data_IF_873868426734
#
_entry.id   IF_873868426734
#
_cell.length_a   1.000
_cell.length_b   1.000
_cell.length_c   1.000
_cell.angle_alpha   90.00
_cell.angle_beta   90.00
_cell.angle_gamma   90.00
#
_symmetry.space_group_name_H-M   'P 1'
#
loop_
_entity.id
_entity.type
_entity.pdbx_description
1 polymer ?
#
# COMPACT_ATOMS: atom_id res chain seq x y z
N UNK A 1 -7.46 -0.07 -7.38
CA UNK A 1 -6.37 -0.92 -7.28
C UNK A 1 -5.35 -1.11 -6.47
N UNK A 2 -5.37 -2.41 -5.75
CA UNK A 2 -3.85 -2.24 -4.29
C UNK A 2 -3.18 -2.60 -4.55
N UNK A 3 -2.14 -1.94 -4.41
CA UNK A 3 -0.57 -2.35 -4.86
C UNK A 3 0.09 -3.52 -3.57
N UNK A 4 -0.06 -3.22 -2.95
CA UNK A 4 -0.17 -5.27 -1.78
C UNK A 4 -0.70 -6.10 -2.75
N UNK A 5 -1.77 -6.36 -3.13
CA UNK A 5 -2.80 -7.30 -3.99
C UNK A 5 -1.87 -7.49 -5.12
N UNK A 6 -1.38 -6.17 -6.03
CA UNK A 6 -0.62 -6.46 -6.77
C UNK A 6 0.42 -7.10 -7.40
N UNK A 7 1.22 -6.33 -6.27
CA UNK A 7 2.57 -7.01 -6.20
C UNK A 7 2.75 -8.76 -5.79
N UNK A 8 1.25 -8.94 -5.15
CA UNK A 8 1.41 -10.67 -4.75
C UNK A 8 1.31 -10.92 -6.18
N UNK A 9 0.29 -10.35 -6.73
CA UNK A 9 0.19 -11.18 -8.13
C UNK A 9 1.02 -11.31 -8.86
N UNK A 10 2.03 -10.57 -9.04
CA UNK A 10 3.12 -10.07 -9.84
C UNK A 10 4.52 -10.85 -9.26
N UNK A 11 4.62 -11.89 -7.83
CA UNK A 11 5.19 -12.76 -7.29
C UNK A 11 4.39 -14.06 -7.74
N UNK A 12 3.86 -14.41 -8.62
CA UNK A 12 3.18 -15.61 -8.95
C UNK A 12 4.57 -16.12 -9.60
N UNK A 13 4.21 -17.80 -9.96
CA UNK A 13 5.34 -18.34 -10.44
C UNK A 13 5.64 -18.07 -12.22
N UNK A 14 4.68 -17.67 -12.62
CA UNK A 14 4.81 -17.37 -14.23
C UNK A 14 4.34 -16.03 -14.28
N UNK A 15 5.13 -14.80 -13.18
CA UNK A 15 4.59 -13.31 -13.32
C UNK A 15 5.99 -12.86 -13.20
N UNK A 16 5.96 -11.65 -13.89
CA UNK A 16 7.22 -11.11 -14.18
C UNK A 16 8.58 -11.24 -12.98
N UNK A 17 8.32 -10.69 -11.89
CA UNK A 17 9.72 -10.87 -10.95
C UNK A 17 9.88 -11.84 -10.08
N UNK A 18 8.95 -13.03 -10.33
CA UNK A 18 9.14 -14.08 -9.39
C UNK A 18 10.30 -14.62 -9.14
N UNK A 19 11.11 -15.24 -10.66
CA UNK A 19 12.47 -15.58 -10.82
C UNK A 19 13.82 -14.45 -10.11
N UNK A 20 13.14 -13.25 -10.70
CA UNK A 20 13.95 -12.43 -9.96
C UNK A 20 14.07 -12.41 -7.62
N UNK A 21 12.77 -12.31 -7.57
CA UNK A 21 12.92 -12.64 -6.00
C UNK A 21 13.80 -13.69 -5.35
N UNK A 22 13.30 -15.07 -6.21
CA UNK A 22 13.79 -16.44 -6.36
C UNK A 22 15.56 -16.85 -6.25
N UNK A 23 15.60 -15.84 -7.26
CA UNK A 23 17.11 -16.01 -7.69
C UNK A 23 17.76 -14.71 -6.59
N UNK A 24 17.24 -13.80 -6.53
CA UNK A 24 17.99 -12.80 -4.95
C UNK A 24 17.80 -13.44 -3.79
N UNK A 25 16.66 -13.93 -3.04
CA UNK A 25 16.25 -14.67 -2.35
C UNK A 25 16.56 -16.24 -1.59
N UNK A 26 16.98 -16.80 -2.78
CA UNK A 26 17.75 -18.21 -2.55
C UNK A 26 15.72 -18.97 -2.55
N UNK A 27 16.10 -20.50 -3.03
CA UNK A 27 14.89 -21.52 -3.06
C UNK A 27 14.17 -21.40 -2.01
N UNK A 28 14.92 -20.79 -0.74
CA UNK A 28 14.37 -21.06 0.86
C UNK A 28 12.87 -19.91 0.63
N UNK A 29 12.78 -19.36 0.15
CA UNK A 29 11.33 -18.44 -0.40
C UNK A 29 10.13 -19.25 -1.19
N UNK A 30 10.55 -20.13 -1.53
CA UNK A 30 9.52 -21.01 -2.35
C UNK A 30 8.71 -22.31 -1.53
N UNK A 31 7.76 -22.63 -1.71
CA UNK A 31 6.78 -23.35 -0.96
C UNK A 31 6.45 -24.31 -1.84
N UNK A 32 6.45 -25.88 -1.09
CA UNK A 32 6.17 -27.16 -2.25
C UNK A 32 5.21 -27.09 -3.24
N UNK A 33 4.62 -26.11 -3.31
CA UNK A 33 3.60 -25.72 -4.73
C UNK A 33 4.08 -25.01 -5.59
N UNK A 34 5.35 -24.90 -5.53
CA UNK A 34 5.93 -23.54 -6.14
C UNK A 34 6.02 -22.06 -6.02
N UNK A 35 4.85 -21.61 -4.96
CA UNK A 35 4.37 -20.48 -4.83
C UNK A 35 5.52 -19.51 -4.05
N UNK A 36 5.55 -18.05 -4.09
CA UNK A 36 6.26 -17.70 -3.22
C UNK A 36 5.91 -17.69 -1.37
N UNK A 37 6.94 -18.09 -0.47
CA UNK A 37 6.31 -18.06 0.94
C UNK A 37 6.74 -17.40 1.47
N UNK A 38 5.39 -16.06 1.46
CA UNK A 38 5.84 -14.55 2.11
C UNK A 38 6.20 -14.46 3.47
N UNK A 39 5.80 -15.53 4.41
CA UNK A 39 6.18 -15.32 5.84
C UNK A 39 7.87 -15.67 6.00
N UNK A 40 8.70 -16.38 4.68
CA UNK A 40 9.75 -16.51 5.16
C UNK A 40 10.59 -15.32 4.14
N UNK A 41 10.18 -14.92 3.35
CA UNK A 41 9.99 -13.88 2.51
C UNK A 41 10.21 -12.37 3.44
N UNK A 42 9.25 -11.90 3.89
CA UNK A 42 9.05 -11.10 4.63
C UNK A 42 10.26 -11.07 6.15
N UNK A 43 10.24 -12.14 6.50
CA UNK A 43 11.20 -12.18 7.53
C UNK A 43 12.87 -12.09 6.89
N UNK A 44 13.38 -12.59 6.29
CA UNK A 44 14.58 -12.03 5.10
C UNK A 44 15.01 -11.21 4.76
N UNK A 45 13.60 -9.98 4.24
CA UNK A 45 13.39 -8.50 3.43
C UNK A 45 13.68 -7.75 5.12
N UNK A 46 12.71 -7.98 6.13
CA UNK A 46 12.73 -7.44 7.04
C UNK A 46 13.32 -7.38 8.35
N UNK A 47 13.69 -8.43 8.79
CA UNK A 47 14.65 -9.13 10.17
C UNK A 47 16.00 -9.24 9.54
N UNK A 48 16.18 -9.59 7.95
CA UNK A 48 17.63 -9.03 7.52
C UNK A 48 18.06 -8.43 6.67
N UNK A 49 17.38 -7.44 7.54
CA UNK A 49 17.82 -5.86 6.74
C UNK A 49 17.69 -5.28 5.03
N UNK A 50 17.11 -6.47 4.42
CA UNK A 50 16.94 -6.99 2.87
C UNK A 50 15.77 -6.14 2.00
N UNK A 51 14.98 -5.33 3.03
CA UNK A 51 13.99 -4.25 2.09
C UNK A 51 14.16 -3.60 1.00
N UNK A 52 15.60 -2.97 0.92
CA UNK A 52 15.31 -2.19 0.31
C UNK A 52 15.83 -2.80 -1.02
N UNK A 53 16.55 -4.34 -1.07
CA UNK A 53 16.53 -4.68 -1.55
C UNK A 53 15.22 -5.19 -2.94
N UNK A 54 14.70 -6.18 -1.82
CA UNK A 54 13.35 -6.25 -2.15
C UNK A 54 12.12 -5.03 -2.84
N UNK A 55 12.63 -4.08 -2.54
CA UNK A 55 11.70 -2.98 -2.95
C UNK A 55 12.30 -2.77 -4.26
N UNK A 56 13.48 -2.75 -4.86
CA UNK A 56 14.19 -2.50 -5.94
C UNK A 56 13.38 -3.39 -6.85
N UNK A 57 13.25 -4.86 -7.01
CA UNK A 57 12.85 -5.53 -7.70
C UNK A 57 11.33 -5.23 -7.73
N UNK A 58 10.35 -5.19 -6.53
CA UNK A 58 8.84 -5.09 -6.60
C UNK A 58 8.56 -3.90 -7.16
N UNK A 59 9.10 -2.85 -6.29
CA UNK A 59 8.66 -1.05 -7.03
C UNK A 59 8.44 -0.95 -8.66
N UNK A 60 8.98 -1.58 -9.44
CA UNK A 60 9.77 -0.89 -10.38
C UNK A 60 8.35 -1.51 -11.43
N UNK A 61 8.16 -2.94 -10.95
CA UNK A 61 7.03 -4.13 -12.02
C UNK A 61 5.83 -3.59 -11.14
N UNK A 62 5.40 -3.15 -10.14
CA UNK A 62 3.83 -2.10 -9.40
C UNK A 62 3.70 -1.01 -10.58
N UNK A 63 4.59 -0.30 -10.27
CA UNK A 63 4.82 0.78 -11.37
C UNK A 63 4.42 0.96 -12.52
N UNK A 64 5.36 -0.43 -13.11
CA UNK A 64 5.02 -0.44 -14.65
C UNK A 64 3.37 -1.12 -15.13
N UNK A 65 2.87 -1.94 -13.97
CA UNK A 65 1.37 -2.48 -14.16
C UNK A 65 0.51 -1.49 -13.95
N UNK A 66 0.65 -0.78 -12.54
CA UNK A 66 -0.07 0.54 -12.21
C UNK A 66 -0.41 1.35 -13.67
N UNK A 67 0.42 2.04 -13.80
CA UNK A 67 0.46 2.61 -15.28
C UNK A 67 0.03 2.56 -16.40
N UNK A 68 0.17 0.98 -16.71
CA UNK A 68 -0.63 0.35 -17.74
C UNK A 68 -2.19 0.02 -17.53
N UNK A 69 -2.52 -0.21 -16.14
CA UNK A 69 -3.96 0.01 -15.73
C UNK A 69 -4.57 1.07 -16.34
N UNK A 70 -3.31 2.31 -15.98
CA UNK A 70 -4.13 4.11 -15.68
C UNK A 70 -4.48 3.62 -17.04
N UNK A 71 -3.61 3.34 -18.44
CA UNK A 71 -3.93 3.40 -19.65
C UNK A 71 -5.30 2.83 -19.70
N UNK A 72 -5.00 1.71 -19.63
CA UNK A 72 -6.50 1.26 -20.05
C UNK A 72 -7.12 1.64 -19.62
N UNK A 73 -7.39 1.89 -18.36
CA UNK A 73 -9.02 2.74 -17.73
C UNK A 73 -9.11 3.55 -18.09
N UNK A 74 -8.23 5.00 -18.46
CA UNK A 74 -8.63 6.10 -19.67
C UNK A 74 -8.81 5.82 -20.57
N UNK A 75 -8.44 4.54 -20.98
CA UNK A 75 -9.02 4.49 -22.65
C UNK A 75 -10.69 4.10 -22.41
N UNK A 76 -10.99 3.55 -21.20
CA UNK A 76 -12.40 2.83 -21.04
C UNK A 76 -13.45 4.29 -20.56
N UNK A 77 -13.00 4.72 -19.70
CA UNK A 77 -13.30 6.14 -18.66
C UNK A 77 -12.55 7.22 -18.97
N UNK A 78 -12.63 8.12 -20.08
CA UNK A 78 -11.89 8.90 -19.80
C UNK A 78 -12.41 10.08 -18.36
N UNK A 79 -13.49 10.00 -17.80
CA UNK A 79 -13.58 11.29 -17.22
C UNK A 79 -13.95 10.20 -15.66
N UNK A 80 -13.16 8.49 -15.37
CA UNK A 80 -13.29 8.28 -14.18
C UNK A 80 -12.37 8.49 -13.27
N UNK A 81 -12.83 8.08 -12.02
CA UNK A 81 -11.63 8.92 -10.76
C UNK A 81 -11.21 7.26 -10.76
N UNK A 82 -10.01 6.90 -10.61
CA UNK A 82 -8.81 5.80 -10.74
C UNK A 82 -8.04 6.01 -8.90
N UNK A 83 -8.85 4.78 -7.83
CA UNK A 83 -7.74 4.85 -7.39
C UNK A 83 -6.92 3.68 -6.92
N UNK A 84 -5.68 4.07 -6.80
CA UNK A 84 -4.50 3.32 -6.09
C UNK A 84 -4.51 3.39 -4.43
N UNK A 85 -4.37 2.27 -4.37
CA UNK A 85 -4.21 2.29 -2.58
C UNK A 85 -2.68 1.60 -2.24
N UNK A 86 -1.90 2.16 -1.66
CA UNK A 86 -0.43 1.89 -1.00
C UNK A 86 -0.23 2.46 -0.05
N UNK A 87 0.68 1.81 0.80
CA UNK A 87 1.37 2.25 2.23
C UNK A 87 2.19 3.04 2.11
N UNK A 88 3.74 3.24 1.17
CA UNK A 88 4.66 3.24 0.71
C UNK A 88 4.91 4.32 -0.45
N UNK A 89 3.00 5.22 -0.73
CA UNK A 89 2.66 5.82 -1.93
C UNK A 89 4.34 6.73 -2.06
N UNK A 90 4.72 8.18 -1.14
CA UNK A 90 5.73 8.97 -0.67
C UNK A 90 7.27 8.30 -0.38
N UNK A 91 7.06 7.30 0.25
CA UNK A 91 7.93 6.67 0.55
C UNK A 91 8.79 5.84 -0.77
N UNK A 92 8.20 5.43 -1.61
CA UNK A 92 8.65 5.24 -2.95
C UNK A 92 8.86 6.15 -4.05
N UNK A 93 8.46 7.35 -3.50
CA UNK A 93 8.63 8.44 -4.98
C UNK A 93 7.49 8.21 -5.36
N UNK A 94 6.53 7.62 -5.63
CA UNK A 94 5.31 7.58 -6.90
C UNK A 94 4.46 8.29 -6.85
N UNK A 95 4.63 9.65 -5.79
CA UNK A 95 3.40 10.86 -5.88
C UNK A 95 3.36 11.11 -6.81
N UNK A 96 4.14 11.71 -7.89
CA UNK A 96 4.27 11.90 -9.70
C UNK A 96 3.26 11.15 -10.34
N UNK A 97 2.77 10.42 -10.01
CA UNK A 97 2.00 9.51 -10.49
C UNK A 97 0.56 9.74 -10.71
N UNK A 98 0.26 10.37 -9.53
CA UNK A 98 -1.30 10.72 -9.35
C UNK A 98 -1.60 12.41 -9.37
N UNK A 99 -2.55 12.66 -9.91
CA UNK A 99 -3.22 13.83 -9.93
C UNK A 99 -3.62 14.47 -8.41
N UNK A 100 -3.79 13.35 -7.63
CA UNK A 100 -4.12 14.08 -6.08
C UNK A 100 -3.67 12.80 -5.12
N UNK A 101 -3.45 13.23 -4.15
CA UNK A 101 -2.74 12.60 -3.21
C UNK A 101 -3.80 12.55 -2.07
N UNK A 102 -4.39 11.14 -1.06
CA UNK A 102 -5.75 11.64 -0.40
C UNK A 102 -4.54 10.82 1.07
N UNK A 103 -4.43 10.88 2.08
CA UNK A 103 -3.91 10.52 3.13
C UNK A 103 -5.03 9.91 4.27
N UNK A 104 -5.00 9.26 4.59
CA UNK A 104 -5.98 8.67 5.61
C UNK A 104 -5.06 8.41 7.31
N UNK A 105 -5.60 9.47 7.69
CA UNK A 105 -4.84 9.55 9.38
C UNK A 105 -5.85 8.57 10.50
N UNK A 106 -5.38 8.02 11.13
CA UNK A 106 -6.11 8.09 12.64
C UNK A 106 -4.91 8.03 13.68
N UNK A 107 -4.88 7.69 15.46
CA UNK A 107 -4.36 8.15 15.81
C UNK A 107 -3.48 6.37 15.99
N UNK A 108 -2.19 6.41 17.03
CA UNK A 108 -1.06 5.47 17.17
C UNK A 108 -1.85 4.53 17.39
N UNK A 109 -2.76 4.42 18.73
CA UNK A 109 -3.36 3.29 19.21
C UNK A 109 -4.15 2.77 18.55
N UNK A 110 -5.15 3.21 17.91
CA UNK A 110 -6.31 2.51 17.01
C UNK A 110 -5.36 1.93 15.83
N UNK A 111 -4.42 3.03 15.21
CA UNK A 111 -3.43 1.66 14.11
C UNK A 111 -2.70 0.42 14.85
N UNK A 112 -2.30 0.71 15.95
CA UNK A 112 -1.73 -0.88 16.28
C UNK A 112 -2.66 -1.88 16.91
N UNK A 113 -4.19 -1.33 17.52
CA UNK A 113 -5.09 -1.88 17.96
C UNK A 113 -5.30 -2.95 16.44
N UNK A 114 -5.75 -1.85 15.42
CA UNK A 114 -6.44 -2.91 14.45
C UNK A 114 -5.58 -3.52 13.55
N UNK A 115 -4.26 -2.86 13.34
CA UNK A 115 -2.95 -4.10 12.83
C UNK A 115 -3.29 -5.58 13.94
N UNK A 116 -3.33 -5.76 14.83
CA UNK A 116 -3.26 -6.78 15.65
C UNK A 116 -4.55 -7.26 15.59
N UNK A 117 -6.24 -6.81 15.69
CA UNK A 117 -6.87 -7.17 15.04
C UNK A 117 -6.83 -7.77 13.81
N UNK A 118 -6.34 -7.57 12.74
CA UNK A 118 -6.06 -7.98 11.11
C UNK A 118 -5.72 -9.28 11.56
N UNK A 119 -4.14 -9.15 12.18
CA UNK A 119 -2.92 -9.90 11.98
C UNK A 119 -3.57 -11.21 12.97
N UNK A 120 -4.34 -11.52 14.01
CA UNK A 120 -4.51 -12.22 14.91
C UNK A 120 -6.29 -12.52 14.71
N UNK A 121 -7.27 -12.02 13.73
CA UNK A 121 -8.36 -12.07 13.75
C UNK A 121 -9.19 -12.38 15.25
N UNK A 122 -10.11 -13.04 15.21
CA UNK A 122 -11.13 -12.95 16.39
C UNK A 122 -10.49 -13.89 17.86
N UNK A 123 -9.07 -14.65 17.68
CA UNK A 123 -8.95 -14.83 18.41
C UNK A 123 -7.57 -14.31 19.06
N UNK A 124 -7.82 -13.24 20.00
CA UNK A 124 -7.36 -12.32 20.90
C UNK A 124 -6.81 -12.93 22.08
N UNK A 125 -6.21 -14.46 22.20
CA UNK A 125 -6.56 -15.24 23.39
C UNK A 125 -5.06 -14.81 24.22
N UNK A 126 -4.15 -14.94 23.55
CA UNK A 126 -2.31 -15.47 23.51
C UNK A 126 -1.89 -14.14 23.93
N UNK A 127 -1.28 -13.49 24.93
CA UNK A 127 -0.28 -12.19 25.46
C UNK A 127 0.41 -12.08 24.10
N UNK A 128 1.51 -13.69 23.79
CA UNK A 128 2.54 -13.08 23.31
C UNK A 128 2.21 -12.86 21.89
N UNK A 129 1.37 -13.56 21.07
CA UNK A 129 1.08 -13.26 19.90
C UNK A 129 0.51 -11.96 19.72
N UNK A 130 0.18 -11.37 20.67
CA UNK A 130 -0.49 -9.91 20.47
C UNK A 130 0.75 -9.01 20.65
N UNK A 131 1.23 -9.13 21.75
CA UNK A 131 2.70 -8.45 21.62
C UNK A 131 3.77 -8.44 20.59
N UNK A 132 3.99 -9.25 19.69
CA UNK A 132 4.34 -9.94 18.79
C UNK A 132 3.71 -9.29 17.84
N UNK A 133 2.59 -9.12 17.42
CA UNK A 133 1.91 -8.28 16.79
C UNK A 133 2.06 -6.96 16.97
N UNK A 134 2.00 -6.42 17.69
CA UNK A 134 2.20 -4.88 17.85
C UNK A 134 3.66 -4.52 17.85
N UNK A 135 4.77 -5.14 18.03
CA UNK A 135 5.85 -4.97 18.07
C UNK A 135 6.04 -4.75 16.25
N UNK A 136 5.76 -5.62 15.61
CA UNK A 136 5.56 -6.01 14.06
C UNK A 136 4.91 -4.75 13.64
N UNK A 137 3.60 -4.03 13.81
CA UNK A 137 2.93 -3.00 13.64
C UNK A 137 3.85 -1.78 13.71
N UNK A 138 4.27 -1.78 15.19
CA UNK A 138 5.11 -0.35 15.42
C UNK A 138 6.11 -0.48 14.42
N UNK A 139 7.04 -1.30 13.95
CA UNK A 139 8.46 -1.68 12.91
C UNK A 139 7.94 -0.90 11.92
N UNK A 140 7.08 -1.62 11.33
CA UNK A 140 6.22 -1.16 9.84
C UNK A 140 5.82 0.24 10.26
N UNK A 141 5.33 1.08 10.95
CA UNK A 141 5.12 2.30 11.31
C UNK A 141 6.11 3.29 11.71
N UNK A 142 7.38 2.78 12.23
CA UNK A 142 8.28 3.51 12.16
C UNK A 142 9.47 3.31 11.16
N UNK A 143 9.23 2.54 9.31
CA UNK A 143 9.71 2.62 9.22
C UNK A 143 8.87 3.55 7.53
N UNK A 144 7.74 4.07 7.79
CA UNK A 144 6.90 5.29 6.98
C UNK A 144 7.66 6.11 7.44
N UNK A 145 7.20 7.72 6.74
CA UNK A 145 7.44 9.16 6.73
C UNK A 145 6.37 9.05 7.87
N UNK A 146 6.78 10.38 8.82
CA UNK A 146 5.65 10.57 9.78
C UNK A 146 4.76 10.94 9.54
N UNK A 147 3.25 11.01 10.00
CA UNK A 147 1.92 11.10 9.71
C UNK A 147 2.12 12.98 9.32
N UNK A 148 2.57 13.61 10.09
CA UNK A 148 3.24 15.08 9.50
C UNK A 148 3.68 15.91 8.20
N UNK A 149 4.73 14.66 8.08
CA UNK A 149 4.67 14.45 6.43
C UNK A 149 4.29 14.03 5.37
N UNK A 150 3.44 12.87 5.72
CA UNK A 150 2.40 12.39 4.74
C UNK A 150 1.36 13.93 4.43
N UNK A 151 0.54 14.13 5.98
CA UNK A 151 -0.22 14.93 5.63
C UNK A 151 0.11 16.55 4.94
N UNK A 152 1.12 17.01 4.97
CA UNK A 152 2.06 17.76 4.52
C UNK A 152 2.03 17.82 3.05
N UNK A 153 2.54 16.43 2.28
CA UNK A 153 2.32 16.22 0.83
C UNK A 153 0.57 15.86 0.41
N UNK A 154 -0.05 15.84 1.20
CA UNK A 154 -1.33 15.58 0.90
C UNK A 154 -2.19 16.62 0.18
N UNK A 155 -3.20 16.50 -0.85
CA UNK A 155 -4.18 16.91 -1.38
C UNK A 155 -5.17 17.12 -0.26
N UNK A 156 -5.95 15.94 0.07
CA UNK A 156 -6.58 15.06 0.74
C UNK A 156 -6.36 14.92 2.49
N UNK A 157 -7.22 14.84 3.31
CA UNK A 157 -6.79 14.49 4.72
C UNK A 157 -7.89 13.81 4.97
N UNK A 158 -8.28 12.46 5.37
CA UNK A 158 -9.39 11.63 5.43
C UNK A 158 -9.44 11.41 7.31
N UNK A 159 -9.78 11.99 8.49
CA UNK A 159 -9.17 11.81 9.57
C UNK A 159 -10.39 10.44 10.12
N UNK A 160 -9.58 8.95 10.18
CA UNK A 160 -9.96 8.11 10.75
C UNK A 160 -10.48 7.26 12.32
N UNK A 161 -10.24 8.69 13.24
CA UNK A 161 -9.91 8.23 14.11
C UNK A 161 -11.47 8.51 15.25
N UNK A 162 -12.47 9.17 14.43
CA UNK A 162 -13.82 8.94 14.90
C UNK A 162 -14.81 7.94 14.65
N UNK A 163 -16.00 8.07 14.60
CA UNK A 163 -17.13 7.34 14.08
C UNK A 163 -17.35 6.85 11.90
N UNK A 164 -18.00 6.00 11.85
CA UNK A 164 -17.44 5.50 10.28
C UNK A 164 -18.12 6.32 9.63
N UNK A 165 -19.46 6.67 10.54
CA UNK A 165 -20.34 8.06 9.34
C UNK A 165 -19.33 9.20 9.69
N UNK A 166 -18.49 9.70 10.20
CA UNK A 166 -17.80 10.70 10.15
C UNK A 166 -16.57 10.51 9.11
N UNK A 167 -16.17 9.58 8.99
CA UNK A 167 -15.27 8.58 7.46
C UNK A 167 -15.75 9.09 6.44
N UNK A 168 -16.72 8.08 6.25
CA UNK A 168 -17.90 7.94 5.21
C UNK A 168 -18.51 9.82 4.57
N UNK A 169 -18.72 10.09 5.50
CA UNK A 169 -19.36 11.83 5.21
C UNK A 169 -17.89 12.32 4.71
N UNK A 170 -16.26 12.45 4.78
CA UNK A 170 -15.60 12.76 4.21
C UNK A 170 -15.23 12.18 2.96
N UNK A 171 -15.17 10.90 3.05
CA UNK A 171 -14.94 10.28 1.76
C UNK A 171 -15.48 10.78 0.92
N UNK A 172 -16.89 10.82 0.89
CA UNK A 172 -18.19 11.46 -0.07
C UNK A 172 -17.97 13.07 -0.27
N UNK A 173 -17.63 13.58 0.58
CA UNK A 173 -17.58 14.62 -0.12
C UNK A 173 -15.81 14.76 -0.89
N UNK A 174 -14.84 13.92 -0.42
CA UNK A 174 -13.70 14.45 -1.84
C UNK A 174 -14.28 13.77 -3.10
N UNK A 175 -14.55 12.51 -2.85
CA UNK A 175 -14.96 11.67 -4.13
C UNK A 175 -15.95 12.93 -4.77
N UNK A 176 -16.96 14.09 -4.35
CA UNK A 176 -17.39 14.97 -5.44
C UNK A 176 -16.95 15.13 -5.89
N UNK A 177 -15.53 16.07 -5.37
CA UNK A 177 -14.78 16.90 -5.37
C UNK A 177 -14.17 16.32 -6.78
N UNK A 178 -13.53 15.13 -6.77
CA UNK A 178 -12.65 14.25 -7.38
C UNK A 178 -13.36 14.14 -8.99
N UNK A 179 -14.47 13.69 -8.65
CA UNK A 179 -15.28 13.63 -9.84
C UNK A 179 -15.70 14.80 -10.21
N UNK A 180 -15.81 16.48 -9.44
CA UNK A 180 -15.94 17.56 -10.49
C UNK A 180 -15.08 17.83 -11.12
N UNK A 181 -13.89 17.19 -10.54
CA UNK A 181 -12.23 17.59 -11.42
C UNK A 181 -12.36 16.61 -12.46
N UNK A 182 -12.14 15.39 -12.52
CA UNK A 182 -12.65 14.76 -13.80
C UNK A 182 -13.33 15.23 -14.92
N UNK A 183 -14.43 15.78 -14.44
CA UNK A 183 -15.11 16.27 -15.49
C UNK A 183 -14.96 17.73 -16.09
N UNK A 184 -14.25 18.36 -15.41
CA UNK A 184 -13.47 19.22 -15.75
C UNK A 184 -12.09 19.49 -17.57
N UNK A 185 -12.13 18.09 -17.05
CA UNK A 185 -10.81 17.87 -18.09
C UNK A 185 -9.14 18.03 -17.43
N UNK A 186 -8.16 17.51 -18.09
CA UNK A 186 -7.41 17.04 -17.12
C UNK A 186 -6.59 18.23 -16.63
N UNK A 187 -6.52 17.82 -15.73
CA UNK A 187 -5.42 19.29 -14.64
C UNK A 187 -4.55 19.19 -15.18
N UNK A 188 -3.89 20.84 -15.58
CA UNK A 188 -2.72 21.00 -15.77
C UNK A 188 -1.53 20.38 -15.10
N UNK A 189 -0.86 19.68 -15.73
CA UNK A 189 0.57 19.04 -14.89
C UNK A 189 1.25 20.12 -14.45
N UNK A 190 2.05 20.06 -13.15
CA UNK A 190 2.68 21.20 -12.43
C UNK A 190 4.08 20.43 -13.23
N UNK A 191 4.64 20.98 -13.87
CA UNK A 191 5.88 21.12 -14.58
C UNK A 191 6.99 21.27 -13.44
#
# INVERSE_FOLDING_TARGET
MHADKLAHELMRPDQPIYEEVVRHFGVAVINSDKTINRPILAALAFEGGRVKELNAIVHPAVTARMQQWFGEMSEFDPKGVLIFEAALILEAGMGKYFDKLIVVTSNREQKLERFAQRVLGTAVSKTEQLEKALRDAERRLGAQLSESEKVAAADYVIGNSGSLAETERQVITIFKELQALAMSGPIASHS
#
